data_IF_102933774407
#
_entry.id   IF_102933774407
#
_cell.length_a   1.000
_cell.length_b   1.000
_cell.length_c   1.000
_cell.angle_alpha   90.00
_cell.angle_beta   90.00
_cell.angle_gamma   90.00
#
_symmetry.space_group_name_H-M   'P 1'
#
loop_
_entity.id
_entity.type
_entity.pdbx_description
1 polymer ?
#
# COMPACT_ATOMS: atom_id res chain seq x y z
N UNK A 1 41.01 -32.34 -27.89
CA UNK A 1 40.70 -32.60 -26.77
C UNK A 1 38.53 -32.89 -26.50
N UNK A 2 38.63 -33.88 -26.43
CA UNK A 2 36.75 -33.78 -26.57
C UNK A 2 36.41 -32.87 -25.40
N UNK A 3 35.21 -32.38 -25.54
CA UNK A 3 34.32 -31.78 -24.43
C UNK A 3 34.31 -32.77 -23.12
N UNK A 4 33.98 -33.58 -22.97
CA UNK A 4 33.34 -34.54 -22.69
C UNK A 4 35.09 -34.69 -21.17
N UNK A 5 36.23 -34.70 -21.79
CA UNK A 5 37.20 -34.76 -21.08
C UNK A 5 37.85 -33.73 -20.46
N UNK A 6 37.29 -32.68 -21.02
CA UNK A 6 37.62 -30.77 -20.33
C UNK A 6 36.73 -30.93 -19.13
N UNK A 7 35.15 -31.36 -19.54
CA UNK A 7 34.38 -31.24 -18.03
C UNK A 7 34.87 -32.37 -17.65
N UNK A 8 35.35 -33.16 -16.94
CA UNK A 8 36.06 -34.48 -16.35
C UNK A 8 36.90 -33.81 -15.57
N UNK A 9 38.41 -33.08 -16.13
CA UNK A 9 39.72 -32.95 -15.78
C UNK A 9 38.75 -31.76 -14.99
N UNK A 10 38.29 -30.55 -15.24
CA UNK A 10 37.98 -29.23 -14.99
C UNK A 10 37.13 -29.66 -13.47
N UNK A 11 36.13 -30.89 -13.72
CA UNK A 11 35.66 -31.77 -12.03
C UNK A 11 36.55 -31.42 -11.13
N UNK A 12 37.68 -32.41 -11.51
CA UNK A 12 38.41 -33.06 -10.95
C UNK A 12 39.10 -32.19 -10.46
N UNK A 13 39.77 -30.65 -10.79
CA UNK A 13 39.97 -29.47 -9.76
C UNK A 13 39.69 -28.97 -9.21
N UNK A 14 38.58 -28.54 -9.54
CA UNK A 14 37.56 -28.03 -8.14
C UNK A 14 37.24 -28.73 -7.18
N UNK A 15 37.89 -30.30 -7.24
CA UNK A 15 37.82 -31.26 -6.24
C UNK A 15 38.87 -31.21 -5.45
N UNK A 16 40.07 -30.50 -6.08
CA UNK A 16 41.22 -30.99 -5.32
C UNK A 16 41.94 -29.23 -4.40
N UNK A 17 40.93 -28.32 -4.97
CA UNK A 17 41.06 -27.04 -4.33
C UNK A 17 39.97 -26.95 -3.46
N UNK A 18 39.50 -27.72 -2.44
CA UNK A 18 38.30 -27.64 -1.67
C UNK A 18 38.21 -26.21 -1.00
N UNK A 19 38.75 -26.02 -0.06
CA UNK A 19 38.85 -24.90 0.60
C UNK A 19 38.41 -23.66 -0.26
N UNK A 20 39.10 -22.74 -1.00
CA UNK A 20 39.05 -21.83 -1.49
C UNK A 20 37.86 -21.85 -2.64
N UNK A 21 38.06 -23.20 -3.30
CA UNK A 21 36.82 -23.18 -3.87
C UNK A 21 35.19 -23.22 -3.24
N UNK A 22 35.28 -23.83 -2.06
CA UNK A 22 34.03 -23.52 -1.00
C UNK A 22 33.44 -22.13 -0.46
N UNK A 23 34.45 -21.62 -0.33
CA UNK A 23 34.78 -19.95 0.04
C UNK A 23 34.38 -19.11 -0.63
N UNK A 24 34.47 -19.34 -2.12
CA UNK A 24 33.59 -18.32 -2.86
C UNK A 24 32.56 -18.86 -3.49
N UNK A 25 32.52 -20.01 -3.93
CA UNK A 25 30.59 -20.63 -4.50
C UNK A 25 29.74 -19.81 -3.08
N UNK A 26 30.25 -19.85 -1.60
CA UNK A 26 29.70 -19.82 -0.64
C UNK A 26 29.34 -18.18 -0.52
N UNK A 27 30.48 -17.29 -0.59
CA UNK A 27 30.00 -16.28 -0.88
C UNK A 27 28.76 -15.70 -1.82
N UNK A 28 29.27 -16.12 -3.26
CA UNK A 28 28.43 -15.82 -4.14
C UNK A 28 26.95 -16.59 -4.13
N UNK A 29 26.92 -17.76 -3.46
CA UNK A 29 25.15 -17.82 -3.38
C UNK A 29 24.56 -17.33 -1.95
N UNK A 30 25.26 -17.39 -1.15
CA UNK A 30 24.98 -16.02 0.01
C UNK A 30 24.36 -14.63 -0.75
N UNK A 31 25.53 -14.36 -1.11
CA UNK A 31 25.31 -12.96 -1.74
C UNK A 31 23.87 -12.74 -2.86
N UNK A 32 23.79 -13.70 -3.83
CA UNK A 32 22.47 -13.88 -4.84
C UNK A 32 21.53 -14.27 -3.79
N UNK A 33 21.33 -15.26 -2.60
CA UNK A 33 20.19 -15.68 -2.03
C UNK A 33 19.74 -14.70 -1.14
N UNK A 34 20.76 -13.48 -0.71
CA UNK A 34 20.21 -12.32 0.09
C UNK A 34 19.30 -11.54 -0.63
N UNK A 35 19.87 -11.01 -1.98
CA UNK A 35 19.40 -9.94 -2.88
C UNK A 35 17.98 -10.61 -3.66
N UNK A 36 17.98 -12.04 -3.36
CA UNK A 36 16.73 -12.47 -4.42
C UNK A 36 15.72 -12.61 -3.15
N UNK A 37 16.35 -12.98 -1.92
CA UNK A 37 14.90 -12.86 -0.65
C UNK A 37 14.47 -11.41 -0.70
N UNK A 38 15.67 -10.60 -0.57
CA UNK A 38 14.79 -8.92 -0.28
C UNK A 38 14.24 -8.51 -1.36
N UNK A 39 14.56 -8.27 -2.55
CA UNK A 39 13.86 -8.25 -3.61
C UNK A 39 12.53 -8.85 -3.77
N UNK A 40 12.24 -10.40 -3.17
CA UNK A 40 10.94 -11.23 -3.45
C UNK A 40 10.02 -10.44 -2.28
N UNK A 41 10.66 -10.35 -0.79
CA UNK A 41 9.43 -9.15 -0.02
C UNK A 41 9.31 -8.24 -0.11
N UNK A 42 10.33 -7.81 -1.25
CA UNK A 42 9.91 -6.17 -1.51
C UNK A 42 8.58 -6.58 -2.87
N UNK A 43 8.90 -7.30 -3.24
CA UNK A 43 7.64 -7.41 -3.90
C UNK A 43 6.30 -8.36 -3.59
N UNK A 44 5.92 -8.81 -2.48
CA UNK A 44 5.68 -10.03 -1.58
C UNK A 44 4.32 -8.49 -0.70
N UNK A 45 5.67 -7.73 -0.31
CA UNK A 45 5.23 -6.35 0.26
C UNK A 45 3.88 -5.34 -0.63
N UNK A 46 4.69 -5.31 -1.75
CA UNK A 46 4.25 -3.70 -2.84
C UNK A 46 2.85 -4.99 -3.25
N UNK A 47 2.79 -6.34 -2.84
CA UNK A 47 1.38 -7.07 -3.86
C UNK A 47 0.30 -6.51 -2.55
N UNK A 48 0.90 -7.09 -1.61
CA UNK A 48 0.45 -6.86 0.12
C UNK A 48 -0.49 -5.47 -0.25
N UNK A 49 0.29 -4.54 0.16
CA UNK A 49 0.24 -3.34 0.64
C UNK A 49 -1.05 -2.55 -1.06
N UNK A 50 -0.91 -3.26 -2.53
CA UNK A 50 -1.71 -2.71 -3.72
C UNK A 50 -3.38 -3.57 -2.86
N UNK A 51 -3.26 -4.87 -2.08
CA UNK A 51 -4.17 -5.23 -2.09
C UNK A 51 -4.95 -5.18 -1.54
N UNK A 52 -4.65 -4.36 -0.04
CA UNK A 52 -4.96 -3.70 1.05
C UNK A 52 -5.42 -2.27 0.49
N UNK A 53 -5.31 -2.00 -0.25
CA UNK A 53 -5.66 -0.58 -1.06
C UNK A 53 -6.53 -1.02 -1.73
N UNK A 54 -6.93 -2.20 -2.64
CA UNK A 54 -7.56 -2.60 -4.07
C UNK A 54 -8.86 -2.73 -3.27
N UNK A 55 -9.42 -3.03 -1.92
CA UNK A 55 -10.38 -3.17 -0.71
C UNK A 55 -11.33 -1.77 -0.72
N UNK A 56 -10.48 -0.80 -1.26
CA UNK A 56 -10.86 1.02 -0.37
C UNK A 56 -11.93 1.12 -1.67
N UNK A 57 -11.83 0.37 -2.79
CA UNK A 57 -12.08 1.03 -3.98
C UNK A 57 -11.48 2.05 -5.07
N UNK A 58 -10.87 1.23 -6.27
CA UNK A 58 -10.02 2.25 -6.74
C UNK A 58 -11.05 3.24 -7.75
N UNK A 59 -12.61 2.94 -7.67
CA UNK A 59 -13.29 3.78 -8.28
C UNK A 59 -13.88 4.96 -7.45
N UNK A 60 -13.22 5.05 -5.79
CA UNK A 60 -13.90 6.06 -5.20
C UNK A 60 -12.90 7.19 -5.12
N UNK A 61 -13.56 8.69 -5.38
CA UNK A 61 -12.92 9.52 -5.26
C UNK A 61 -13.32 10.24 -4.26
N UNK A 62 -12.76 11.07 -2.78
CA UNK A 62 -13.01 11.95 -1.93
C UNK A 62 -12.65 13.17 -2.34
N UNK A 63 -13.31 14.23 -1.88
CA UNK A 63 -13.64 15.45 -1.91
C UNK A 63 -13.66 15.73 -0.42
N UNK A 64 -12.61 16.13 0.50
CA UNK A 64 -12.38 16.86 1.67
C UNK A 64 -12.42 18.15 1.58
N UNK A 65 -12.95 18.74 2.63
CA UNK A 65 -12.42 19.86 2.75
C UNK A 65 -10.93 20.60 3.67
N UNK A 66 -10.39 21.76 2.89
CA UNK A 66 -9.35 22.27 3.61
C UNK A 66 -8.12 21.69 2.02
N UNK A 67 -7.14 22.83 2.00
CA UNK A 67 -6.19 22.06 1.08
C UNK A 67 -4.67 21.45 1.90
N UNK A 68 -4.60 20.65 1.43
CA UNK A 68 -4.16 19.59 1.84
C UNK A 68 -3.00 19.58 1.00
N UNK A 69 -2.19 20.14 0.97
CA UNK A 69 -0.89 20.10 -0.18
C UNK A 69 -0.19 18.79 0.38
N UNK A 70 -0.22 17.44 -0.40
CA UNK A 70 0.56 16.50 -0.16
C UNK A 70 2.11 17.36 -0.78
N UNK A 71 2.72 17.56 0.14
CA UNK A 71 4.55 17.64 -0.29
C UNK A 71 4.84 17.29 1.24
N UNK A 72 5.65 16.37 0.86
CA UNK A 72 6.80 15.82 1.71
C UNK A 72 7.41 16.55 3.43
N UNK A 73 7.63 16.06 3.79
CA UNK A 73 8.71 16.37 5.29
C UNK A 73 9.38 17.92 4.25
N UNK A 74 9.13 18.97 5.42
CA UNK A 74 10.06 20.36 5.18
C UNK A 74 8.98 21.60 5.17
N UNK A 75 8.85 22.10 6.20
CA UNK A 75 8.64 23.36 6.35
C UNK A 75 7.83 24.35 5.39
N UNK A 76 6.90 25.09 6.09
CA UNK A 76 7.09 26.28 7.49
C UNK A 76 6.05 26.20 8.22
N UNK A 77 6.40 26.89 9.58
CA UNK A 77 5.58 27.34 10.65
C UNK A 77 4.60 28.30 10.29
N UNK A 78 3.42 28.12 9.99
CA UNK A 78 2.89 29.40 10.32
C UNK A 78 2.64 29.95 11.40
N UNK A 79 1.99 31.09 12.19
CA UNK A 79 1.94 31.42 13.27
C UNK A 79 1.43 30.34 14.39
N UNK A 80 2.09 29.88 15.48
CA UNK A 80 1.23 29.04 16.40
C UNK A 80 -0.05 29.20 16.99
N UNK A 81 -0.95 28.07 16.83
CA UNK A 81 -2.19 28.02 17.98
C UNK A 81 -3.53 27.34 16.71
N UNK A 82 -2.99 25.78 17.04
CA UNK A 82 -4.00 24.84 16.38
C UNK A 82 -4.24 24.61 15.51
N UNK A 83 -4.21 23.64 14.86
CA UNK A 83 -4.41 22.81 13.41
C UNK A 83 -5.72 23.19 12.76
N UNK A 84 -6.02 24.36 12.28
CA UNK A 84 -7.44 24.60 12.07
C UNK A 84 -7.31 23.89 10.78
N UNK A 85 -8.25 22.94 10.78
CA UNK A 85 -9.22 22.26 10.34
C UNK A 85 -10.19 23.65 9.35
N UNK A 86 -9.89 23.53 7.95
CA UNK A 86 -10.24 25.14 7.44
C UNK A 86 -12.04 24.71 7.77
N UNK A 87 -12.84 25.93 8.87
CA UNK A 87 -13.79 25.92 8.85
C UNK A 87 -14.73 26.10 7.88
N UNK A 88 -14.19 25.97 7.00
CA UNK A 88 -15.22 25.63 5.54
C UNK A 88 -15.86 24.38 5.48
N UNK A 89 -16.81 24.18 5.52
CA UNK A 89 -17.43 22.55 5.35
C UNK A 89 -18.02 22.50 3.95
N UNK A 90 -18.10 20.95 3.89
CA UNK A 90 -18.40 20.54 2.77
C UNK A 90 -20.09 20.43 2.43
N UNK A 91 -20.80 21.28 1.29
CA UNK A 91 -22.21 21.55 1.47
C UNK A 91 -23.04 20.89 0.70
N UNK A 92 -24.52 21.29 0.83
CA UNK A 92 -25.27 20.06 -0.31
C UNK A 92 -24.84 21.11 -1.64
N UNK A 93 -24.49 22.25 -1.94
CA UNK A 93 -24.86 22.68 -2.55
C UNK A 93 -23.25 22.34 -4.13
N UNK A 94 -22.13 21.66 -3.01
CA UNK A 94 -20.89 21.27 -3.82
C UNK A 94 -21.72 19.55 -3.90
N UNK A 95 -22.23 18.84 -3.31
CA UNK A 95 -23.13 17.55 -3.68
C UNK A 95 -23.55 17.51 -5.00
N UNK A 96 -24.42 18.98 -4.97
CA UNK A 96 -25.61 18.72 -6.77
C UNK A 96 -24.35 19.52 -7.74
N UNK A 97 -23.49 19.97 -7.22
CA UNK A 97 -22.25 20.12 -8.37
C UNK A 97 -21.41 19.17 -8.99
N UNK A 98 -21.01 18.12 -7.77
CA UNK A 98 -20.21 16.81 -8.30
C UNK A 98 -21.37 16.14 -8.89
N UNK A 99 -22.69 15.79 -8.11
CA UNK A 99 -23.53 15.03 -9.18
C UNK A 99 -23.98 15.54 -10.36
N UNK A 100 -23.53 16.21 -11.14
CA UNK A 100 -23.41 17.18 -12.25
C UNK A 100 -22.13 16.36 -13.37
N UNK A 101 -21.44 15.77 -13.10
CA UNK A 101 -20.16 15.71 -13.46
C UNK A 101 -19.63 14.44 -14.42
N UNK A 102 -19.82 14.46 -16.10
CA UNK A 102 -19.59 13.22 -16.17
C UNK A 102 -18.91 11.96 -15.98
N UNK A 103 -18.96 10.87 -15.70
CA UNK A 103 -18.60 9.80 -15.19
C UNK A 103 -19.01 9.52 -13.59
N UNK A 104 -19.20 10.31 -13.13
CA UNK A 104 -19.98 9.90 -11.64
C UNK A 104 -21.29 9.59 -11.62
N UNK A 105 -21.35 8.48 -11.02
CA UNK A 105 -22.61 7.09 -10.85
C UNK A 105 -23.62 7.81 -9.20
N UNK A 106 -22.59 8.01 -8.20
CA UNK A 106 -22.66 8.16 -6.57
C UNK A 106 -22.16 8.58 -6.36
N UNK A 107 -22.47 9.52 -5.47
CA UNK A 107 -21.83 10.59 -4.47
C UNK A 107 -22.72 10.23 -3.06
N UNK A 108 -21.58 10.68 -2.12
CA UNK A 108 -22.40 10.29 -0.79
C UNK A 108 -21.69 11.13 0.37
N UNK A 109 -22.45 12.04 1.19
CA UNK A 109 -21.64 13.18 1.97
C UNK A 109 -21.67 12.11 2.87
N UNK A 110 -20.30 12.54 3.80
CA UNK A 110 -20.39 11.58 5.04
C UNK A 110 -19.99 12.88 6.55
N UNK A 111 -20.13 12.04 7.04
CA UNK A 111 -20.21 12.91 8.42
C UNK A 111 -19.30 11.93 9.62
N UNK A 112 -17.96 12.67 9.42
CA UNK A 112 -16.87 12.01 10.40
C UNK A 112 -16.82 12.26 11.46
N UNK A 113 -16.57 11.64 12.91
CA UNK A 113 -15.73 12.53 13.78
C UNK A 113 -15.70 10.96 14.90
N UNK A 114 -15.10 11.63 16.04
CA UNK A 114 -14.62 10.81 17.36
C UNK A 114 -15.88 11.03 18.35
N UNK A 115 -16.12 10.04 18.79
CA UNK A 115 -17.01 9.93 20.35
C UNK A 115 -16.47 8.52 20.97
N UNK A 116 -16.73 8.96 22.59
CA UNK A 116 -16.62 7.62 23.53
C UNK A 116 -17.65 6.83 22.98
N UNK A 117 -17.47 5.64 23.14
CA UNK A 117 -18.33 4.62 23.15
C UNK A 117 -18.38 3.79 24.46
N UNK A 118 -19.41 3.41 24.77
CA UNK A 118 -19.61 3.33 26.26
C UNK A 118 -20.30 1.23 26.14
N UNK A 119 -19.36 0.66 26.59
CA UNK A 119 -20.22 -0.83 27.17
C UNK A 119 -19.69 -1.20 28.15
N UNK A 120 -21.22 -1.59 28.99
CA UNK A 120 -20.70 -1.86 30.27
C UNK A 120 -20.05 -0.82 31.21
N UNK A 121 -18.75 -1.29 32.13
CA UNK A 121 -18.42 -0.43 32.70
C UNK A 121 -17.04 0.29 31.69
N UNK A 122 -17.29 -0.42 30.51
CA UNK A 122 -15.48 0.19 28.96
C UNK A 122 -16.15 1.02 28.63
N UNK A 123 -14.79 2.01 28.27
CA UNK A 123 -15.10 3.12 27.66
C UNK A 123 -13.82 3.48 26.72
N UNK A 124 -14.09 3.48 25.20
CA UNK A 124 -13.27 3.71 24.69
C UNK A 124 -13.76 4.75 23.06
N UNK A 125 -12.70 5.55 22.54
CA UNK A 125 -13.20 6.21 21.30
C UNK A 125 -12.88 5.80 20.57
N UNK A 126 -13.88 6.14 19.89
CA UNK A 126 -14.23 5.27 18.78
C UNK A 126 -14.50 6.34 17.20
N UNK A 127 -14.05 5.86 16.28
CA UNK A 127 -14.30 6.93 15.01
C UNK A 127 -15.80 6.46 14.39
N UNK A 128 -16.43 7.60 14.20
CA UNK A 128 -17.75 7.22 13.81
C UNK A 128 -17.76 8.03 12.82
N UNK A 129 -18.32 7.22 11.11
CA UNK A 129 -18.92 8.06 10.47
C UNK A 129 -20.01 7.89 9.89
N UNK A 130 -20.86 8.83 9.73
CA UNK A 130 -22.49 9.31 9.27
C UNK A 130 -21.95 9.07 7.59
N UNK A 131 -23.40 8.47 7.50
CA UNK A 131 -23.48 7.98 5.83
C UNK A 131 -24.58 7.94 5.22
N UNK A 132 -25.51 8.18 3.91
CA UNK A 132 -26.40 8.58 3.74
C UNK A 132 -26.53 6.72 3.22
N UNK A 133 -27.59 6.10 3.68
CA UNK A 133 -28.66 4.67 3.87
C UNK A 133 -28.62 4.36 2.11
N UNK A 134 -29.01 5.50 1.58
CA UNK A 134 -29.53 5.10 -0.15
C UNK A 134 -28.53 4.99 -0.71
N UNK A 135 -27.25 5.56 -0.42
CA UNK A 135 -26.51 5.32 -1.85
C UNK A 135 -24.92 4.62 -1.32
N UNK A 136 -24.97 4.38 0.41
CA UNK A 136 -23.78 4.03 1.27
C UNK A 136 -23.66 2.64 0.38
N UNK A 137 -24.90 1.78 0.49
CA UNK A 137 -24.51 0.37 0.25
C UNK A 137 -24.36 -0.39 -1.26
N UNK A 138 -24.41 0.95 -2.32
CA UNK A 138 -23.82 1.00 -3.77
C UNK A 138 -22.41 1.86 -3.46
N UNK A 139 -21.58 2.05 -2.50
CA UNK A 139 -20.03 2.58 -2.47
C UNK A 139 -19.66 1.10 -1.66
N UNK A 140 -19.73 0.85 -0.61
CA UNK A 140 -19.46 -0.08 0.31
C UNK A 140 -19.17 -1.21 -0.44
N UNK A 141 -17.89 -1.89 -0.11
CA UNK A 141 -17.57 -3.16 -0.53
C UNK A 141 -16.98 -3.75 0.42
N UNK A 142 -16.93 -3.54 1.03
CA UNK A 142 -16.73 -4.46 2.59
C UNK A 142 -17.83 -5.62 3.12
N UNK A 143 -17.85 -6.46 2.93
CA UNK A 143 -18.73 -7.80 3.30
C UNK A 143 -18.93 -7.76 4.91
N UNK A 144 -20.23 -8.31 5.05
CA UNK A 144 -20.82 -8.90 6.53
C UNK A 144 -20.14 -9.93 6.99
N UNK A 145 -19.43 -9.72 8.37
CA UNK A 145 -19.49 -11.59 9.06
C UNK A 145 -20.93 -11.75 9.55
N UNK A 146 -21.03 -10.32 10.24
CA UNK A 146 -22.80 -11.01 10.84
C UNK A 146 -23.57 -9.86 10.72
N UNK A 147 -24.92 -10.37 10.24
CA UNK A 147 -26.11 -9.19 10.59
C UNK A 147 -26.62 -8.99 9.53
N UNK A 148 -27.05 -7.68 9.32
CA UNK A 148 -27.43 -6.76 8.06
C UNK A 148 -26.68 -5.29 7.88
N UNK A 149 -26.50 -5.17 7.04
CA UNK A 149 -25.83 -3.36 6.38
C UNK A 149 -27.44 -2.70 7.41
N UNK A 150 -27.16 -1.48 6.96
CA UNK A 150 -27.60 -0.39 7.43
C UNK A 150 -29.51 -0.28 6.08
N UNK A 151 -30.73 -0.02 7.08
CA UNK A 151 -31.26 0.15 5.67
C UNK A 151 -32.23 1.48 6.08
N UNK A 152 -32.96 2.29 4.79
CA UNK A 152 -33.78 3.16 5.03
C UNK A 152 -35.07 3.11 6.19
N UNK A 153 -34.61 3.80 7.38
CA UNK A 153 -35.63 4.31 8.69
C UNK A 153 -34.69 3.23 9.35
N UNK A 154 -33.76 3.15 9.60
CA UNK A 154 -32.62 2.70 11.13
C UNK A 154 -32.08 3.79 11.49
N UNK A 155 -33.22 4.81 12.60
CA UNK A 155 -32.56 5.82 13.18
C UNK A 155 -31.69 5.42 14.18
N UNK A 156 -31.59 4.50 15.13
CA UNK A 156 -31.31 4.19 15.69
C UNK A 156 -30.32 2.53 15.93
N UNK A 157 -29.60 2.69 14.61
CA UNK A 157 -29.22 1.60 13.88
C UNK A 157 -27.67 1.89 14.19
N UNK A 158 -26.53 0.65 14.33
CA UNK A 158 -25.11 0.63 13.82
C UNK A 158 -24.28 -0.19 13.23
N UNK A 159 -23.70 -0.11 12.12
CA UNK A 159 -22.78 -1.05 12.07
C UNK A 159 -21.19 -1.30 12.18
N UNK A 160 -20.66 -2.14 13.00
CA UNK A 160 -19.29 -2.01 13.37
C UNK A 160 -18.08 -2.44 12.44
N UNK A 161 -16.89 -2.52 12.78
CA UNK A 161 -16.33 -2.80 12.01
C UNK A 161 -15.57 -4.08 13.15
N UNK A 162 -14.85 -4.95 12.31
CA UNK A 162 -14.60 -6.14 12.72
C UNK A 162 -14.16 -6.02 14.05
N UNK A 163 -12.63 -5.16 13.99
CA UNK A 163 -11.82 -4.90 15.42
C UNK A 163 -11.58 -4.38 16.46
N UNK A 164 -13.08 -3.25 16.38
CA UNK A 164 -14.13 -2.78 17.55
C UNK A 164 -15.10 -3.81 18.15
N UNK A 165 -15.42 -4.77 17.16
CA UNK A 165 -15.81 -5.50 18.11
C UNK A 165 -15.66 -6.44 18.43
N UNK A 166 -14.14 -7.12 18.22
CA UNK A 166 -13.28 -8.58 18.74
C UNK A 166 -12.51 -8.25 19.95
N UNK A 167 -12.02 -7.07 19.39
CA UNK A 167 -10.36 -7.07 19.95
C UNK A 167 -10.21 -5.67 21.25
N UNK A 168 -11.12 -5.04 20.64
CA UNK A 168 -11.46 -3.93 21.61
C UNK A 168 -11.99 -4.03 23.01
N UNK A 169 -13.01 -4.73 22.92
CA UNK A 169 -13.55 -4.88 24.47
C UNK A 169 -13.33 -6.29 24.98
N UNK A 170 -13.16 -6.44 26.20
CA UNK A 170 -13.14 -7.66 27.21
C UNK A 170 -13.93 -9.00 26.25
N UNK A 171 -15.23 -8.62 26.12
CA UNK A 171 -16.39 -9.35 25.20
C UNK A 171 -16.74 -8.99 24.23
N UNK A 172 -16.67 -10.07 23.19
CA UNK A 172 -17.16 -9.80 22.17
C UNK A 172 -18.32 -8.79 21.64
N UNK A 173 -18.45 -7.95 20.77
CA UNK A 173 -19.99 -7.19 20.47
C UNK A 173 -20.22 -8.12 19.36
N UNK A 174 -21.37 -8.50 19.93
CA UNK A 174 -22.83 -9.58 18.87
C UNK A 174 -24.09 -8.75 18.46
N UNK A 175 -24.29 -9.55 17.52
CA UNK A 175 -25.50 -8.84 16.97
C UNK A 175 -26.79 -8.27 17.34
N UNK A 176 -27.57 -7.51 18.01
CA UNK A 176 -28.11 -6.56 18.54
C UNK A 176 -28.00 -6.27 19.90
N UNK A 177 -26.88 -6.43 19.96
CA UNK A 177 -26.66 -5.83 21.51
C UNK A 177 -26.48 -4.57 21.44
N UNK A 178 -27.14 -3.63 22.59
CA UNK A 178 -27.35 -1.98 22.96
C UNK A 178 -25.46 -1.44 23.29
N UNK A 179 -25.18 -0.63 22.65
CA UNK A 179 -24.39 -0.06 22.71
C UNK A 179 -24.28 1.55 23.03
N UNK A 180 -23.62 2.00 23.54
CA UNK A 180 -23.81 3.99 23.81
C UNK A 180 -22.73 4.49 23.39
N UNK A 181 -22.93 5.34 22.47
CA UNK A 181 -22.04 6.45 21.55
C UNK A 181 -22.77 7.57 21.86
N UNK A 182 -21.58 8.87 22.38
CA UNK A 182 -21.84 9.82 22.94
C UNK A 182 -23.12 9.86 23.62
N UNK A 183 -23.57 9.51 24.47
CA UNK A 183 -24.55 9.48 25.16
C UNK A 183 -25.91 8.83 24.50
N UNK A 184 -26.22 8.49 23.66
CA UNK A 184 -27.51 7.72 23.00
C UNK A 184 -26.79 6.44 22.97
N UNK A 185 -28.03 5.63 23.05
CA UNK A 185 -27.95 4.30 22.51
C UNK A 185 -28.67 3.75 21.43
N UNK A 186 -27.67 2.80 20.79
CA UNK A 186 -27.43 2.30 19.50
C UNK A 186 -27.43 0.82 19.59
N UNK A 187 -28.49 0.21 18.65
CA UNK A 187 -28.32 -1.39 18.47
C UNK A 187 -26.97 -1.51 17.04
N UNK A 188 -26.67 -2.48 17.35
CA UNK A 188 -25.37 -3.49 16.52
C UNK A 188 -26.05 -4.04 15.77
N UNK A 189 -26.58 -3.62 14.20
CA UNK A 189 -27.39 -4.67 13.07
C UNK A 189 -26.67 -4.78 12.59
N UNK A 190 -24.97 -4.95 12.05
CA UNK A 190 -24.13 -5.74 11.51
C UNK A 190 -22.92 -5.44 12.32
N UNK A 191 -21.96 -5.91 11.52
CA UNK A 191 -20.52 -6.55 11.94
C UNK A 191 -19.74 -6.99 10.76
N UNK A 192 -18.67 -5.46 9.92
CA UNK A 192 -17.70 -6.07 9.11
C UNK A 192 -17.02 -7.32 9.25
N UNK A 193 -16.70 -7.86 8.01
CA UNK A 193 -15.85 -9.18 8.18
C UNK A 193 -14.45 -7.97 7.96
N UNK A 194 -13.39 -8.39 8.66
CA UNK A 194 -11.69 -8.39 8.86
C UNK A 194 -11.36 -7.57 7.59
N UNK A 195 -11.24 -6.23 7.13
CA UNK A 195 -11.03 -5.91 6.07
C UNK A 195 -9.54 -5.75 5.93
N UNK A 196 -8.87 -5.64 7.23
CA UNK A 196 -7.45 -5.72 7.26
C UNK A 196 -6.60 -4.52 6.46
N UNK A 197 -7.66 -3.66 5.52
CA UNK A 197 -6.82 -2.59 4.83
C UNK A 197 -6.39 -1.22 5.64
N UNK A 198 -5.87 -0.35 4.88
CA UNK A 198 -5.60 0.79 5.40
C UNK A 198 -7.06 1.72 5.69
N UNK A 199 -7.80 1.57 5.41
CA UNK A 199 -9.23 2.05 5.09
C UNK A 199 -10.06 2.71 6.90
N UNK A 200 -9.28 1.80 7.23
CA UNK A 200 -9.93 2.31 9.09
C UNK A 200 -11.11 1.95 9.48
N UNK A 201 -11.97 1.16 8.49
CA UNK A 201 -12.88 0.38 8.49
C UNK A 201 -13.23 -0.82 9.48
N UNK A 202 -12.14 -0.80 10.19
CA UNK A 202 -12.32 -2.32 11.39
C UNK A 202 -12.27 -1.69 12.45
N UNK A 203 -11.95 -0.05 12.77
CA UNK A 203 -11.97 0.71 13.89
C UNK A 203 -13.40 1.76 13.63
N UNK A 204 -14.03 1.40 12.96
CA UNK A 204 -15.30 2.45 13.17
C UNK A 204 -16.54 1.93 13.46
N UNK A 205 -17.41 2.75 13.77
CA UNK A 205 -18.66 2.93 13.58
C UNK A 205 -19.70 3.80 12.67
N UNK A 206 -19.94 3.23 11.85
CA UNK A 206 -21.07 3.35 10.64
C UNK A 206 -22.33 3.54 11.54
N UNK A 207 -23.11 4.46 10.53
CA UNK A 207 -24.58 5.25 11.45
C UNK A 207 -25.26 5.83 10.32
N UNK A 208 -26.32 6.44 10.38
CA UNK A 208 -27.02 7.35 9.88
C UNK A 208 -26.22 8.85 9.36
N UNK A 209 -26.38 9.26 8.62
CA UNK A 209 -25.98 10.69 9.26
C UNK A 209 -26.56 11.60 9.96
N UNK A 210 -28.04 11.53 9.83
CA UNK A 210 -28.67 12.14 11.25
C UNK A 210 -28.34 11.71 12.40
N UNK A 211 -27.80 10.63 12.71
CA UNK A 211 -27.76 10.17 13.96
C UNK A 211 -26.38 10.22 14.23
N UNK A 212 -25.37 10.22 13.06
CA UNK A 212 -24.07 10.77 13.66
C UNK A 212 -23.83 12.33 13.94
N UNK A 213 -24.45 13.19 13.58
CA UNK A 213 -24.32 14.30 13.49
C UNK A 213 -25.18 14.74 14.93
N UNK A 214 -25.78 13.95 15.63
CA UNK A 214 -26.41 13.90 17.28
C UNK A 214 -25.19 13.57 17.48
N UNK A 215 -24.34 12.95 18.08
CA UNK A 215 -23.64 11.80 18.67
C UNK A 215 -22.64 13.05 18.70
N UNK A 216 -22.12 12.81 17.36
CA UNK A 216 -20.85 14.34 17.04
C UNK A 216 -20.98 15.59 17.35
N UNK A 217 -21.06 15.62 19.14
CA UNK A 217 -21.28 17.20 19.63
C UNK A 217 -20.11 18.26 19.37
N UNK A 218 -19.99 18.90 18.12
CA UNK A 218 -19.11 20.14 18.21
C UNK A 218 -18.96 19.48 16.68
N UNK A 219 -18.83 20.44 15.84
CA UNK A 219 -17.96 21.33 14.48
C UNK A 219 -19.26 20.99 13.30
N UNK A 220 -20.02 20.20 13.12
CA UNK A 220 -20.88 20.25 11.86
C UNK A 220 -22.64 20.61 11.67
N UNK A 221 -22.77 21.70 11.56
CA UNK A 221 -23.96 22.02 11.28
C UNK A 221 -24.72 21.30 10.36
N UNK A 222 -26.03 21.07 10.33
CA UNK A 222 -27.11 20.97 9.35
C UNK A 222 -26.65 20.91 7.76
N UNK A 223 -26.64 20.01 6.76
CA UNK A 223 -25.77 20.10 6.00
C UNK A 223 -24.33 20.40 5.73
N UNK A 224 -24.02 20.04 6.17
CA UNK A 224 -22.45 20.27 6.52
C UNK A 224 -21.79 18.81 6.56
N UNK A 225 -20.66 18.51 5.80
CA UNK A 225 -20.04 17.38 5.41
C UNK A 225 -18.66 17.27 6.16
N UNK A 226 -18.18 16.44 6.20
CA UNK A 226 -16.83 16.24 6.24
C UNK A 226 -15.83 15.81 5.22
N UNK A 227 -16.54 14.99 4.49
CA UNK A 227 -16.02 14.73 3.03
C UNK A 227 -17.43 13.63 2.19
N UNK A 228 -16.75 14.15 0.98
CA UNK A 228 -17.64 13.66 -0.20
C UNK A 228 -17.32 12.48 -0.60
N UNK A 229 -17.50 11.11 -0.55
CA UNK A 229 -17.54 9.95 -1.42
C UNK A 229 -17.59 10.57 -2.19
N UNK A 230 -17.16 10.28 -3.83
CA UNK A 230 -17.82 9.68 -4.98
C UNK A 230 -17.28 8.32 -5.86
N UNK A 231 -18.50 7.69 -6.33
CA UNK A 231 -18.31 6.68 -7.09
C UNK A 231 -17.82 7.02 -8.63
N UNK A 232 -17.04 6.43 -9.61
CA UNK A 232 -16.78 6.88 -10.90
C UNK A 232 -17.12 5.61 -11.79
N UNK A 233 -17.65 5.77 -12.73
CA UNK A 233 -17.96 4.71 -13.88
C UNK A 233 -16.52 3.58 -14.46
N UNK A 234 -15.78 4.29 -14.42
CA UNK A 234 -14.41 3.71 -14.64
C UNK A 234 -13.21 4.27 -14.25
N UNK A 235 -12.70 3.20 -13.72
CA UNK A 235 -11.21 3.47 -12.60
C UNK A 235 -9.93 4.45 -13.98
N UNK A 236 -10.44 4.00 -14.96
CA UNK A 236 -9.30 4.57 -16.15
C UNK A 236 -9.50 6.03 -16.20
N UNK A 237 -10.70 6.63 -15.81
CA UNK A 237 -11.05 8.09 -16.15
C UNK A 237 -10.66 8.81 -14.58
N UNK A 238 -10.66 8.37 -13.65
CA UNK A 238 -10.34 8.75 -12.49
C UNK A 238 -9.50 10.42 -12.12
N UNK A 239 -8.21 10.67 -13.07
CA UNK A 239 -7.79 11.42 -13.16
C UNK A 239 -8.46 12.60 -14.29
N UNK A 240 -9.46 12.12 -14.92
CA UNK A 240 -9.86 13.23 -15.80
C UNK A 240 -11.30 14.02 -14.95
N UNK A 241 -11.76 12.89 -14.12
CA UNK A 241 -13.05 13.19 -13.45
C UNK A 241 -12.63 13.70 -12.53
N UNK A 242 -11.56 13.52 -11.35
CA UNK A 242 -10.34 14.33 -10.42
C UNK A 242 -10.52 15.66 -11.15
N UNK A 243 -10.04 15.95 -12.19
CA UNK A 243 -9.63 17.30 -12.89
C UNK A 243 -11.08 18.34 -13.07
N UNK A 244 -12.22 17.84 -13.76
CA UNK A 244 -13.39 18.08 -13.67
C UNK A 244 -14.12 18.44 -12.90
N UNK A 245 -13.94 17.95 -11.95
CA UNK A 245 -14.68 17.38 -9.96
C UNK A 245 -13.37 19.20 -9.56
N UNK A 246 -12.36 19.37 -9.84
CA UNK A 246 -11.68 20.57 -9.10
C UNK A 246 -12.01 21.48 -10.07
N UNK A 247 -12.67 21.62 -11.43
CA UNK A 247 -12.58 22.29 -12.03
C UNK A 247 -14.17 23.07 -11.38
N UNK A 248 -15.09 22.37 -11.08
CA UNK A 248 -16.45 22.22 -11.00
C UNK A 248 -16.47 23.06 -9.44
N UNK A 249 -16.18 22.54 -9.13
CA UNK A 249 -16.10 23.07 -7.58
C UNK A 249 -15.31 24.35 -7.12
N UNK A 250 -14.37 24.35 -8.10
CA UNK A 250 -13.23 25.75 -7.79
C UNK A 250 -14.77 27.10 -8.89
N UNK A 251 -15.20 26.54 -10.04
CA UNK A 251 -16.41 27.70 -10.12
C UNK A 251 -17.50 28.26 -9.16
N UNK A 252 -17.93 26.59 -8.90
CA UNK A 252 -18.99 26.84 -7.71
C UNK A 252 -18.63 27.76 -6.26
N UNK A 253 -17.72 27.58 -5.70
CA UNK A 253 -16.88 28.03 -4.30
C UNK A 253 -16.44 29.80 -4.84
N UNK A 254 -16.21 29.67 -5.72
CA UNK A 254 -15.33 30.77 -6.46
C UNK A 254 -14.05 31.13 -6.24
N UNK A 255 -13.52 29.83 -5.98
CA UNK A 255 -11.58 30.12 -5.41
C UNK A 255 -11.28 29.95 -6.60
N UNK A 256 -9.66 29.84 -6.26
CA UNK A 256 -8.61 29.59 -7.60
C UNK A 256 -7.82 29.15 -7.05
N UNK A 257 -6.99 27.99 -7.98
CA UNK A 257 -5.61 27.17 -7.16
C UNK A 257 -4.58 27.54 -6.21
N UNK A 258 -4.80 28.92 -5.87
CA UNK A 258 -3.80 29.42 -4.41
C UNK A 258 -4.92 29.43 -3.15
N UNK A 259 -5.99 29.72 -3.88
CA UNK A 259 -7.01 29.89 -2.62
C UNK A 259 -7.91 29.07 -2.35
N UNK A 260 -7.49 27.50 -2.78
CA UNK A 260 -8.49 26.46 -2.99
C UNK A 260 -8.83 26.06 -1.39
N UNK A 261 -9.84 25.89 -1.06
CA UNK A 261 -10.32 25.52 0.39
C UNK A 261 -10.59 24.16 0.34
N UNK A 262 -10.38 23.05 -0.27
CA UNK A 262 -10.73 21.35 -0.83
C UNK A 262 -9.46 21.10 -1.25
N UNK A 263 -9.59 19.30 -1.03
CA UNK A 263 -9.06 18.76 -1.92
C UNK A 263 -9.37 17.79 -2.74
N UNK A 264 -9.40 17.12 -4.17
CA UNK A 264 -9.76 16.13 -4.34
C UNK A 264 -8.50 14.70 -4.69
N UNK A 265 -9.16 13.96 -4.23
CA UNK A 265 -8.51 12.74 -3.88
C UNK A 265 -9.04 11.93 -4.71
N UNK A 266 -8.43 10.77 -5.24
CA UNK A 266 -8.31 10.05 -6.53
C UNK A 266 -8.08 8.67 -5.78
N UNK A 267 -8.50 7.46 -4.80
CA UNK A 267 -7.35 6.25 -4.24
C UNK A 267 -6.76 5.73 -5.53
N UNK A 268 -7.06 6.17 -6.58
CA UNK A 268 -6.10 5.37 -8.14
C UNK A 268 -4.70 6.29 -8.16
N UNK A 269 -4.93 7.62 -8.27
CA UNK A 269 -3.24 8.70 -7.77
C UNK A 269 -2.80 8.10 -6.45
N UNK A 270 -3.27 7.50 -5.60
CA UNK A 270 -2.45 7.31 -4.21
C UNK A 270 -2.03 5.59 -4.34
N UNK A 271 -2.67 4.64 -5.36
CA UNK A 271 -2.04 3.56 -5.50
C UNK A 271 -0.62 3.80 -6.76
N UNK A 272 -1.29 4.67 -7.61
CA UNK A 272 0.18 5.13 -8.55
C UNK A 272 1.52 5.84 -8.07
N UNK A 273 1.31 6.73 -6.88
CA UNK A 273 2.22 7.34 -6.00
C UNK A 273 2.76 5.84 -5.50
N UNK A 274 2.26 5.07 -4.52
CA UNK A 274 3.12 3.58 -3.66
C UNK A 274 3.90 2.73 -4.67
N UNK A 275 3.24 2.73 -5.80
CA UNK A 275 3.16 1.67 -6.83
C UNK A 275 4.95 2.49 -7.72
N UNK A 276 5.03 4.14 -7.88
CA UNK A 276 5.93 4.43 -7.99
C UNK A 276 7.31 4.49 -7.01
N UNK A 277 6.98 4.19 -5.85
CA UNK A 277 8.00 4.17 -4.69
C UNK A 277 8.25 3.00 -4.53
N UNK A 278 7.34 1.41 -4.55
CA UNK A 278 8.06 0.39 -4.60
C UNK A 278 8.65 0.64 -6.30
N UNK A 279 9.14 0.57 -6.91
CA UNK A 279 9.59 0.73 -8.38
C UNK A 279 10.95 1.59 -7.78
N UNK A 280 11.00 2.56 -7.53
CA UNK A 280 12.43 3.35 -6.86
C UNK A 280 12.96 2.64 -5.95
N UNK A 281 12.17 2.11 -5.06
CA UNK A 281 13.22 0.76 -3.97
C UNK A 281 13.37 -0.46 -5.21
N UNK A 282 12.95 -0.82 -6.06
CA UNK A 282 13.14 -2.12 -7.12
C UNK A 282 14.69 -1.71 -7.50
N UNK A 283 14.67 -0.81 -8.01
CA UNK A 283 15.55 -0.05 -9.01
C UNK A 283 16.27 0.09 -7.98
N UNK A 284 16.60 0.66 -6.96
CA UNK A 284 17.81 0.54 -6.54
C UNK A 284 18.40 -0.47 -5.54
N UNK A 285 17.32 -1.56 -5.11
CA UNK A 285 18.10 -2.69 -4.80
C UNK A 285 18.52 -3.45 -6.10
N UNK A 286 17.96 -3.29 -7.50
CA UNK A 286 18.98 -3.52 -8.31
C UNK A 286 20.11 -3.08 -8.53
N UNK A 287 20.48 -1.99 -8.51
CA UNK A 287 21.48 -1.26 -8.52
C UNK A 287 22.59 -1.72 -7.53
N UNK A 288 22.10 -1.92 -6.24
CA UNK A 288 22.64 -2.87 -5.32
C UNK A 288 23.07 -4.06 -5.45
N UNK A 289 22.47 -4.85 -6.47
CA UNK A 289 22.40 -5.97 -6.91
C UNK A 289 23.52 -6.02 -7.79
N UNK A 290 23.70 -5.37 -8.73
CA UNK A 290 24.73 -4.96 -9.64
C UNK A 290 25.75 -4.57 -9.70
N UNK A 291 26.24 -4.11 -8.33
CA UNK A 291 27.26 -3.67 -7.80
C UNK A 291 27.91 -5.23 -7.28
N UNK A 292 26.60 -5.70 -6.56
CA UNK A 292 27.34 -7.28 -5.95
C UNK A 292 27.62 -7.89 -6.56
N UNK A 293 27.27 -8.04 -7.87
CA UNK A 293 27.30 -9.10 -8.84
C UNK A 293 29.09 -8.44 -9.48
N UNK A 294 29.07 -7.22 -9.51
CA UNK A 294 30.44 -6.70 -9.81
C UNK A 294 31.86 -7.31 -9.21
N UNK A 295 31.32 -7.12 -7.89
CA UNK A 295 32.29 -7.51 -6.42
C UNK A 295 32.50 -8.71 -6.95
N UNK A 296 31.74 -9.92 -6.42
CA UNK A 296 31.33 -11.21 -6.93
C UNK A 296 32.08 -11.75 -8.38
N UNK A 297 31.63 -11.10 -9.28
CA UNK A 297 32.54 -11.08 -10.70
C UNK A 297 34.02 -11.19 -10.10
N UNK A 298 34.05 -9.94 -9.63
CA UNK A 298 36.14 -9.81 -9.81
C UNK A 298 36.82 -10.87 -8.69
N UNK A 299 35.50 -11.00 -7.58
CA UNK A 299 35.94 -11.83 -6.53
C UNK A 299 36.43 -13.91 -7.59
N UNK A 300 35.69 -14.02 -8.40
CA UNK A 300 36.08 -15.02 -9.00
C UNK A 300 36.96 -14.77 -9.95
N UNK A 301 37.82 -13.74 -10.62
CA UNK A 301 38.40 -13.16 -11.12
C UNK A 301 39.84 -13.59 -11.00
N UNK A 302 39.55 -12.90 -9.11
CA UNK A 302 41.19 -13.22 -8.68
C UNK A 302 41.14 -14.56 -8.35
N UNK A 303 40.22 -15.48 -7.97
CA UNK A 303 40.19 -16.72 -7.28
C UNK A 303 40.72 -17.43 -8.92
N UNK A 304 40.38 -17.44 -9.91
CA UNK A 304 41.03 -17.79 -10.88
C UNK A 304 41.80 -17.01 -11.63
N UNK A 305 42.30 -16.11 -11.42
CA UNK A 305 44.09 -15.78 -11.76
C UNK A 305 44.93 -16.44 -11.14
N UNK A 306 44.77 -16.35 -10.11
CA UNK A 306 45.49 -17.04 -8.69
C UNK A 306 45.68 -19.36 -9.21
N UNK A 307 44.10 -19.24 -9.47
CA UNK A 307 44.86 -20.71 -9.83
C UNK A 307 45.31 -21.20 -10.90
N UNK A 308 45.06 -20.37 -12.14
CA UNK A 308 45.96 -20.26 -13.74
C UNK A 308 47.55 -20.06 -13.38
N UNK A 309 48.39 -18.86 -12.05
CA UNK A 309 49.21 -18.89 -11.52
C UNK A 309 50.16 -19.87 -10.65
N UNK A 310 49.05 -20.40 -10.35
CA UNK A 310 49.68 -21.64 -9.30
C UNK A 310 49.66 -22.86 -10.20
N UNK A 311 49.19 -23.13 -11.80
CA UNK A 311 49.17 -23.98 -12.70
C UNK A 311 50.20 -23.80 -13.68
N UNK A 312 50.58 -22.38 -13.99
CA UNK A 312 51.29 -22.38 -14.93
C UNK A 312 52.83 -23.20 -15.64
N UNK A 313 53.01 -24.28 -14.61
CA UNK A 313 53.90 -25.08 -15.40
C UNK A 313 52.73 -26.72 -15.78
N UNK A 314 51.73 -26.94 -15.40
CA UNK A 314 50.76 -28.14 -15.76
C UNK A 314 50.32 -27.36 -17.84
N UNK A 315 50.45 -26.17 -17.70
CA UNK A 315 49.84 -25.35 -18.83
C UNK A 315 50.93 -25.67 -20.03
N UNK A 316 52.31 -25.04 -19.53
CA UNK A 316 53.23 -25.78 -20.16
C UNK A 316 53.24 -27.18 -20.26
N UNK A 317 53.04 -27.94 -19.31
CA UNK A 317 53.22 -29.70 -19.82
C UNK A 317 52.14 -29.94 -21.20
N UNK A 318 50.82 -29.33 -20.60
CA UNK A 318 50.00 -29.51 -22.36
C UNK A 318 50.07 -28.96 -23.31
N UNK A 319 50.62 -28.19 -23.48
CA UNK A 319 51.22 -27.06 -24.41
C UNK A 319 52.17 -27.87 -25.25
N UNK A 320 53.18 -28.74 -24.40
CA UNK A 320 54.15 -29.32 -24.84
C UNK A 320 53.90 -30.55 -25.71
N UNK A 321 52.53 -30.69 -25.40
CA UNK A 321 51.93 -32.17 -25.50
C UNK A 321 51.14 -31.86 -26.88
N UNK A 322 50.74 -30.82 -27.32
CA UNK A 322 50.19 -30.21 -28.41
C UNK A 322 48.74 -29.80 -28.01
N UNK A 323 48.41 -29.42 -27.08
CA UNK A 323 47.21 -28.64 -26.52
C UNK A 323 47.55 -27.22 -27.32
N UNK A 324 46.31 -26.87 -27.89
CA UNK A 324 46.14 -25.51 -28.57
C UNK A 324 45.57 -24.44 -27.41
N UNK A 325 46.30 -23.24 -27.92
CA UNK A 325 45.68 -21.94 -26.65
C UNK A 325 44.04 -21.98 -26.46
N UNK A 326 43.73 -22.06 -28.11
CA UNK A 326 41.82 -22.72 -27.80
C UNK A 326 41.42 -23.53 -26.68
N UNK A 327 42.09 -24.28 -26.56
CA UNK A 327 41.79 -25.26 -26.01
C UNK A 327 42.37 -25.43 -24.18
N UNK A 328 43.47 -24.35 -23.91
CA UNK A 328 43.58 -23.97 -22.49
C UNK A 328 42.75 -23.12 -22.02
N UNK A 329 42.26 -22.62 -23.07
CA UNK A 329 41.61 -21.33 -22.50
C UNK A 329 39.80 -21.94 -22.41
N UNK A 330 39.29 -22.88 -23.13
CA UNK A 330 38.04 -23.56 -23.15
C UNK A 330 38.31 -24.41 -21.58
N UNK A 331 39.31 -25.02 -21.23
CA UNK A 331 39.61 -25.33 -20.10
C UNK A 331 38.87 -24.73 -18.60
N UNK A 332 39.69 -23.32 -18.70
CA UNK A 332 39.73 -22.75 -17.79
C UNK A 332 37.79 -21.60 -17.66
N UNK A 333 37.63 -21.63 -18.75
CA UNK A 333 36.29 -21.22 -19.08
C UNK A 333 35.22 -21.88 -18.13
N UNK A 334 35.50 -22.97 -18.54
CA UNK A 334 34.49 -24.16 -18.16
C UNK A 334 34.51 -24.28 -16.60
N UNK A 335 36.04 -24.02 -15.90
CA UNK A 335 36.51 -24.09 -14.64
C UNK A 335 35.90 -23.00 -14.26
N UNK A 336 35.85 -21.95 -14.51
CA UNK A 336 35.32 -20.42 -14.27
C UNK A 336 33.62 -21.17 -13.62
N UNK A 337 33.07 -21.23 -15.28
CA UNK A 337 31.45 -21.31 -15.06
C UNK A 337 30.85 -22.41 -14.04
N UNK A 338 31.80 -23.41 -13.62
CA UNK A 338 31.74 -24.45 -12.48
C UNK A 338 31.97 -23.62 -10.99
N UNK A 339 32.39 -22.22 -11.04
CA UNK A 339 32.47 -21.53 -9.54
C UNK A 339 31.55 -20.61 -9.91
N UNK A 340 31.10 -19.83 -10.75
CA UNK A 340 29.87 -19.17 -10.87
C UNK A 340 30.13 -18.71 -12.23
#
# INVERSE_FOLDING_TARGET
MKTYDIFKLSLSHVRKSKMRSWLTIIGIVIGVAAIVAIISIGDGLQASVQKSLGSLGADLITVSPGYSRATGAGHEPGPQGGGGVSTVNLTDKDMNVIKQVPGVIYVNGMVSGRSNMILGTETTSVSITGVDITVWRSIVTTELESGRYLQPGDSNAVVIGYSLAHDVFLQPITQNRPVTIGGKTFKVVGIFAQSGGFGGTDNAVYMPADSARDVITSTVERNHFTSITVKIADQNLADSVKADLEQKLMMSRHVNSRTRDFTVTAFASIQQQISSVFQAITLFLGAIAAVSLLVGAVGIANTMFMSVMERTRQIGLLKSLGATDNEVMKLFLIESGLFG
#
